data_IF_711401043499
#
_entry.id   IF_711401043499
#
_cell.length_a   1.000
_cell.length_b   1.000
_cell.length_c   1.000
_cell.angle_alpha   90.00
_cell.angle_beta   90.00
_cell.angle_gamma   90.00
#
_symmetry.space_group_name_H-M   'P 1'
#
loop_
_entity.id
_entity.type
_entity.pdbx_description
1 polymer ?
#
# COMPACT_ATOMS: atom_id res chain seq x y z
N UNK A 1 -15.29 -14.01 -59.00
CA UNK A 1 -14.34 -13.75 -58.36
C UNK A 1 -14.20 -13.04 -56.79
N UNK A 2 -13.24 -13.45 -56.07
CA UNK A 2 -13.28 -12.50 -54.99
C UNK A 2 -12.10 -11.91 -54.83
N UNK A 3 -12.60 -10.51 -54.39
CA UNK A 3 -12.00 -9.21 -53.55
C UNK A 3 -11.01 -9.42 -52.58
N UNK A 4 -9.89 -9.06 -53.07
CA UNK A 4 -9.06 -9.00 -51.35
C UNK A 4 -8.60 -7.88 -51.40
N UNK A 5 -8.86 -6.63 -52.16
CA UNK A 5 -8.47 -5.56 -51.62
C UNK A 5 -9.48 -4.29 -52.35
N UNK A 6 -9.76 -3.08 -51.86
CA UNK A 6 -10.20 -2.22 -52.61
C UNK A 6 -9.38 -1.48 -53.74
N UNK A 7 -10.37 -1.18 -54.69
CA UNK A 7 -9.81 -0.48 -56.41
C UNK A 7 -10.89 -0.60 -57.48
N UNK A 8 -10.58 -0.46 -58.64
CA UNK A 8 -11.09 -1.01 -59.80
C UNK A 8 -10.50 -1.76 -60.65
N UNK A 9 -11.33 -3.01 -60.55
CA UNK A 9 -11.08 -3.85 -61.38
C UNK A 9 -11.44 -4.33 -63.07
N UNK A 10 -10.78 -4.27 -63.65
CA UNK A 10 -11.56 -4.83 -65.50
C UNK A 10 -11.60 -5.98 -65.59
N UNK A 11 -12.97 -6.42 -65.56
CA UNK A 11 -13.05 -8.10 -66.17
C UNK A 11 -13.13 -8.32 -67.37
N UNK A 12 -12.33 -8.74 -68.23
CA UNK A 12 -12.23 -8.69 -68.96
C UNK A 12 -12.78 -10.30 -70.00
N UNK A 13 -13.69 -10.40 -70.96
CA UNK A 13 -13.83 -11.44 -71.19
C UNK A 13 -13.31 -11.82 -72.90
N UNK A 14 -12.81 -12.76 -73.33
CA UNK A 14 -12.69 -12.70 -74.42
C UNK A 14 -13.02 -14.55 -75.20
N UNK A 15 -13.58 -14.12 -76.00
CA UNK A 15 -13.82 -15.23 -76.80
C UNK A 15 -13.21 -15.51 -78.18
N UNK A 16 -12.65 -16.78 -78.09
CA UNK A 16 -11.95 -17.26 -79.51
C UNK A 16 -12.49 -17.85 -80.26
N UNK A 17 -12.92 -17.91 -81.40
CA UNK A 17 -13.96 -19.15 -82.38
C UNK A 17 -12.63 -19.87 -82.96
N UNK A 18 -13.14 -20.98 -83.28
CA UNK A 18 -12.19 -21.93 -84.39
C UNK A 18 -11.39 -21.56 -85.29
N UNK A 19 -11.54 -20.46 -86.11
CA UNK A 19 -10.89 -19.77 -86.82
C UNK A 19 -9.76 -18.70 -86.38
N UNK A 20 -9.89 -18.66 -84.99
CA UNK A 20 -8.30 -17.60 -84.05
C UNK A 20 -8.94 -16.33 -83.75
N UNK A 21 -9.96 -16.40 -84.19
CA UNK A 21 -10.84 -14.97 -84.69
C UNK A 21 -11.49 -14.43 -83.18
N UNK A 22 -11.12 -13.29 -82.38
CA UNK A 22 -11.43 -12.94 -81.09
C UNK A 22 -12.52 -12.25 -80.84
N UNK A 23 -13.39 -11.81 -79.96
CA UNK A 23 -14.21 -10.95 -79.48
C UNK A 23 -14.29 -10.53 -78.07
N UNK A 24 -13.92 -9.42 -77.46
CA UNK A 24 -13.70 -9.18 -76.09
C UNK A 24 -14.78 -7.96 -76.12
N UNK A 25 -15.52 -8.10 -74.55
CA UNK A 25 -15.87 -7.96 -73.85
C UNK A 25 -15.01 -7.08 -72.14
N UNK A 26 -15.49 -6.18 -71.85
CA UNK A 26 -15.36 -5.79 -70.60
C UNK A 26 -16.11 -4.84 -69.66
N UNK A 27 -15.93 -5.45 -68.24
CA UNK A 27 -16.63 -4.81 -67.87
C UNK A 27 -16.04 -4.34 -66.19
N UNK A 28 -16.16 -3.16 -65.51
CA UNK A 28 -15.29 -2.21 -64.63
C UNK A 28 -15.97 -2.63 -63.18
N UNK A 29 -15.45 -3.06 -62.44
CA UNK A 29 -16.33 -3.40 -60.79
C UNK A 29 -15.05 -2.73 -59.75
N UNK A 30 -15.48 -1.53 -58.95
CA UNK A 30 -15.87 -1.04 -57.78
C UNK A 30 -15.69 -1.57 -56.76
N UNK A 31 -15.01 -1.38 -56.23
CA UNK A 31 -14.49 -2.28 -54.65
C UNK A 31 -14.33 -0.72 -53.64
N UNK A 32 -15.30 -0.30 -52.76
CA UNK A 32 -15.03 0.80 -51.94
C UNK A 32 -14.47 0.24 -51.06
N UNK A 33 -13.62 1.44 -50.29
CA UNK A 33 -13.23 0.88 -48.67
C UNK A 33 -14.07 1.30 -47.88
N UNK A 34 -14.83 0.35 -46.51
CA UNK A 34 -15.69 0.99 -46.21
C UNK A 34 -15.53 0.67 -44.78
N UNK A 35 -15.59 1.34 -44.08
CA UNK A 35 -14.82 1.77 -42.33
C UNK A 35 -15.28 0.65 -41.43
N UNK A 36 -14.61 -0.57 -41.33
CA UNK A 36 -15.17 -1.49 -40.79
C UNK A 36 -14.37 -1.89 -39.51
N UNK A 37 -13.42 -1.26 -39.15
CA UNK A 37 -12.38 -1.06 -37.74
C UNK A 37 -12.01 -0.25 -37.50
N UNK A 38 -11.57 -0.41 -36.46
CA UNK A 38 -11.00 1.33 -35.64
C UNK A 38 -9.62 0.36 -34.41
N UNK A 39 -8.72 0.52 -34.56
CA UNK A 39 -8.04 -0.07 -33.49
C UNK A 39 -7.13 1.14 -32.98
N UNK A 40 -7.03 1.67 -31.39
CA UNK A 40 -6.59 2.20 -30.68
C UNK A 40 -5.28 1.64 -29.95
N UNK A 41 -4.37 2.61 -30.64
CA UNK A 41 -2.65 2.24 -30.15
C UNK A 41 -2.29 2.98 -28.74
N UNK A 42 -1.84 2.84 -27.71
CA UNK A 42 -1.60 1.20 -27.25
C UNK A 42 -2.83 0.66 -27.44
N UNK A 43 -2.79 -0.78 -27.32
CA UNK A 43 -4.31 -1.56 -26.87
C UNK A 43 -4.59 -1.59 -25.15
N UNK A 44 -3.42 -1.76 -24.59
CA UNK A 44 -3.01 -1.53 -23.26
C UNK A 44 -1.76 -0.42 -23.09
N UNK A 45 -2.09 0.64 -21.75
CA UNK A 45 -0.79 1.29 -21.05
C UNK A 45 -1.48 1.48 -19.92
N UNK A 46 -0.31 2.10 -19.21
CA UNK A 46 -0.72 2.55 -17.79
C UNK A 46 0.15 4.49 -17.91
N UNK A 47 -0.42 4.71 -16.93
CA UNK A 47 -0.33 6.45 -16.81
C UNK A 47 -0.31 6.63 -15.10
N UNK A 48 0.69 8.06 -15.12
CA UNK A 48 0.54 8.00 -13.18
C UNK A 48 -0.80 9.29 -13.54
N UNK A 49 -1.31 8.94 -12.11
CA UNK A 49 -2.40 9.49 -11.90
C UNK A 49 -1.95 11.34 -12.35
N UNK A 50 -3.31 12.10 -12.66
CA UNK A 50 -2.91 13.73 -13.07
C UNK A 50 -1.69 13.82 -13.70
N UNK A 51 -1.15 12.91 -14.53
CA UNK A 51 -0.26 12.93 -16.04
C UNK A 51 -1.08 12.83 -17.31
N UNK A 52 -0.77 12.97 -18.53
CA UNK A 52 -1.15 12.85 -19.56
C UNK A 52 -0.35 11.27 -20.50
N UNK A 53 -1.23 11.22 -21.27
CA UNK A 53 -0.83 9.65 -21.74
C UNK A 53 -1.69 10.09 -23.99
N UNK A 54 -0.92 10.30 -24.56
CA UNK A 54 -0.98 10.04 -26.25
C UNK A 54 -1.52 8.87 -26.64
N UNK A 55 -2.95 8.67 -27.23
CA UNK A 55 -3.39 7.51 -27.99
C UNK A 55 -3.43 7.80 -29.37
N UNK A 56 -3.59 6.80 -30.26
CA UNK A 56 -3.70 7.44 -31.78
C UNK A 56 -4.89 6.16 -31.79
N UNK A 57 -5.75 6.35 -32.78
CA UNK A 57 -6.52 5.71 -33.92
C UNK A 57 -6.42 5.58 -35.52
N UNK A 58 -6.48 4.48 -35.72
CA UNK A 58 -6.34 4.05 -37.29
C UNK A 58 -7.61 2.95 -37.27
N UNK A 59 -8.14 3.18 -38.29
CA UNK A 59 -9.43 2.97 -39.00
C UNK A 59 -8.91 2.20 -40.41
N UNK A 60 -9.51 1.22 -40.40
CA UNK A 60 -9.06 0.64 -41.43
C UNK A 60 -10.84 -0.30 -42.21
N UNK A 61 -10.30 -0.52 -43.78
CA UNK A 61 -11.74 -1.21 -44.44
C UNK A 61 -11.48 -2.61 -43.97
N UNK A 62 -12.65 -2.99 -44.63
CA UNK A 62 -12.91 -4.11 -45.22
C UNK A 62 -12.11 -5.33 -45.08
N UNK A 63 -11.03 -5.23 -45.49
CA UNK A 63 -9.74 -6.17 -46.09
C UNK A 63 -8.94 -5.79 -44.97
N UNK A 64 -8.73 -5.30 -43.79
CA UNK A 64 -8.19 -4.57 -43.16
C UNK A 64 -7.17 -3.50 -43.27
N UNK A 65 -7.08 -2.82 -44.76
CA UNK A 65 -6.48 -1.99 -44.87
C UNK A 65 -6.67 -0.62 -43.98
N UNK A 66 -5.77 0.38 -43.67
CA UNK A 66 -5.69 1.77 -43.21
C UNK A 66 -6.67 2.58 -44.51
N UNK A 67 -7.81 3.33 -44.07
CA UNK A 67 -8.30 4.44 -44.98
C UNK A 67 -7.53 5.65 -45.39
N UNK A 68 -7.64 5.88 -46.36
CA UNK A 68 -6.97 7.31 -46.62
C UNK A 68 -7.72 8.09 -47.23
N UNK A 69 -8.47 9.40 -46.91
CA UNK A 69 -8.02 9.70 -45.48
C UNK A 69 -8.11 9.04 -44.73
N UNK A 70 -7.80 9.21 -43.10
CA UNK A 70 -8.21 8.77 -42.15
C UNK A 70 -9.50 9.74 -41.66
N UNK A 71 -10.36 9.03 -41.01
CA UNK A 71 -11.84 9.95 -40.43
C UNK A 71 -11.50 10.53 -39.33
N UNK A 72 -12.37 11.73 -38.85
CA UNK A 72 -12.19 12.25 -37.30
C UNK A 72 -12.35 11.03 -36.31
N UNK A 73 -12.04 11.06 -35.39
CA UNK A 73 -12.21 10.01 -33.94
C UNK A 73 -13.18 11.04 -33.45
N UNK A 74 -14.08 10.50 -32.70
CA UNK A 74 -15.00 11.06 -31.46
C UNK A 74 -14.06 10.05 -30.44
N UNK A 75 -13.47 10.82 -29.14
CA UNK A 75 -12.57 10.25 -28.33
C UNK A 75 -13.79 10.32 -27.15
N UNK A 76 -13.68 9.18 -26.53
CA UNK A 76 -14.46 8.61 -24.77
C UNK A 76 -13.66 8.58 -24.21
N UNK A 77 -13.62 8.79 -22.45
CA UNK A 77 -12.99 7.58 -21.33
C UNK A 77 -14.52 7.57 -20.50
N UNK A 78 -14.33 6.38 -20.18
CA UNK A 78 -14.73 6.00 -18.87
C UNK A 78 -13.97 5.26 -17.87
N UNK A 79 -14.82 5.04 -16.69
CA UNK A 79 -13.54 5.22 -15.27
C UNK A 79 -12.96 6.18 -15.06
N UNK A 80 -12.39 7.40 -15.72
CA UNK A 80 -12.21 8.57 -14.76
C UNK A 80 -11.16 9.36 -15.69
N UNK A 81 -10.88 10.75 -15.82
CA UNK A 81 -10.21 11.29 -16.64
C UNK A 81 -11.18 11.91 -17.48
N UNK A 82 -10.25 12.58 -19.01
CA UNK A 82 -10.78 13.25 -19.58
C UNK A 82 -9.87 13.38 -21.22
N UNK A 83 -10.22 13.22 -22.29
CA UNK A 83 -10.44 12.88 -23.63
C UNK A 83 -10.33 14.46 -24.19
N UNK A 84 -8.72 14.41 -24.97
CA UNK A 84 -8.58 15.35 -26.17
C UNK A 84 -9.71 14.94 -27.33
N UNK A 85 -9.86 16.00 -28.56
CA UNK A 85 -10.33 15.40 -29.94
C UNK A 85 -9.31 14.83 -30.50
N UNK A 86 -7.39 14.96 -30.27
CA UNK A 86 -6.51 14.35 -30.90
C UNK A 86 -6.01 13.50 -30.15
N UNK A 87 -6.97 12.65 -29.12
CA UNK A 87 -6.88 11.28 -28.71
C UNK A 87 -5.64 11.11 -27.46
N UNK A 88 -5.46 12.45 -26.87
CA UNK A 88 -4.54 12.82 -25.67
C UNK A 88 -5.77 12.70 -24.02
N UNK A 89 -5.51 11.44 -23.68
CA UNK A 89 -5.92 11.49 -22.62
C UNK A 89 -5.09 12.22 -21.03
N UNK A 90 -5.75 12.98 -20.43
CA UNK A 90 -5.74 13.62 -19.06
C UNK A 90 -6.29 12.45 -17.67
N UNK A 91 -5.34 11.52 -17.30
CA UNK A 91 -5.53 10.90 -16.17
C UNK A 91 -6.37 11.62 -15.08
N UNK A 92 -6.89 10.63 -14.90
CA UNK A 92 -7.94 11.40 -13.61
C UNK A 92 -6.72 11.18 -12.19
N UNK A 93 -6.73 11.97 -10.96
CA UNK A 93 -5.73 12.32 -10.04
C UNK A 93 -6.21 10.95 -8.69
N UNK A 94 -7.06 10.19 -8.93
CA UNK A 94 -6.84 8.89 -8.28
C UNK A 94 -6.97 8.02 -9.36
N UNK A 95 -6.48 6.60 -8.73
CA UNK A 95 -5.90 5.16 -9.62
C UNK A 95 -7.30 4.79 -10.12
N UNK A 96 -7.65 4.64 -11.15
CA UNK A 96 -8.82 3.58 -12.05
C UNK A 96 -8.31 2.69 -12.95
N UNK A 97 -9.21 2.34 -13.32
CA UNK A 97 -8.67 1.46 -14.63
C UNK A 97 -9.81 2.35 -15.86
N UNK A 98 -9.34 3.33 -16.94
CA UNK A 98 -9.95 4.23 -17.71
C UNK A 98 -10.13 3.40 -19.00
N UNK A 99 -11.20 3.58 -19.61
CA UNK A 99 -11.50 2.83 -20.89
C UNK A 99 -12.00 3.56 -22.07
N UNK A 100 -10.74 3.62 -22.77
CA UNK A 100 -10.81 4.32 -24.05
C UNK A 100 -11.33 4.17 -25.12
N UNK A 101 -12.64 4.90 -25.96
CA UNK A 101 -13.22 4.48 -26.85
C UNK A 101 -13.11 5.95 -28.00
N UNK A 102 -12.36 5.48 -28.91
CA UNK A 102 -12.00 6.33 -30.18
C UNK A 102 -13.74 5.75 -31.59
N UNK A 103 -14.15 6.43 -31.75
CA UNK A 103 -15.10 6.21 -32.59
C UNK A 103 -15.17 7.04 -34.12
N UNK A 104 -16.05 6.29 -34.81
CA UNK A 104 -15.59 7.25 -36.10
C UNK A 104 -17.22 6.79 -36.69
N UNK A 105 -18.25 6.89 -37.12
CA UNK A 105 -19.79 6.96 -37.74
C UNK A 105 -20.02 5.43 -36.51
N UNK A 106 -20.33 4.18 -36.86
CA UNK A 106 -21.02 3.24 -35.65
C UNK A 106 -19.94 2.36 -35.30
N UNK A 107 -18.82 2.30 -35.91
CA UNK A 107 -17.47 1.56 -35.56
C UNK A 107 -16.56 2.34 -34.37
N UNK A 108 -16.33 1.50 -34.14
CA UNK A 108 -15.52 1.94 -32.52
C UNK A 108 -14.21 1.02 -32.15
N UNK A 109 -12.98 1.34 -31.74
CA UNK A 109 -12.00 1.16 -31.41
C UNK A 109 -12.13 0.90 -29.95
N UNK A 110 -11.13 0.24 -29.21
CA UNK A 110 -11.31 0.64 -27.83
C UNK A 110 -9.57 0.21 -27.46
N UNK A 111 -8.88 1.03 -26.08
CA UNK A 111 -7.87 0.54 -25.46
C UNK A 111 -8.34 0.92 -23.81
N UNK A 112 -7.67 0.24 -22.91
CA UNK A 112 -7.67 0.50 -21.51
C UNK A 112 -6.19 1.00 -21.16
N UNK A 113 -6.00 1.67 -19.82
CA UNK A 113 -5.04 2.50 -19.38
C UNK A 113 -5.11 2.14 -17.78
N UNK A 114 -4.37 1.86 -17.22
CA UNK A 114 -4.04 1.71 -16.06
C UNK A 114 -3.93 2.39 -15.48
N UNK A 115 -4.51 3.46 -14.87
CA UNK A 115 -3.98 4.90 -13.49
C UNK A 115 -3.56 4.01 -12.40
N UNK A 116 -1.58 4.43 -12.13
CA UNK A 116 -1.33 4.35 -11.39
C UNK A 116 -1.32 5.93 -10.58
N UNK A 117 -0.99 5.23 -8.73
CA UNK A 117 -0.62 6.81 -8.75
C UNK A 117 0.79 6.90 -8.33
N UNK A 118 1.23 8.13 -8.31
CA UNK A 118 2.77 8.12 -7.66
C UNK A 118 2.74 8.26 -6.49
N UNK A 119 4.22 7.82 -6.19
CA UNK A 119 4.35 7.77 -4.65
C UNK A 119 4.88 9.07 -4.10
N UNK A 120 4.08 9.23 -2.94
CA UNK A 120 4.55 10.74 -2.43
C UNK A 120 5.42 11.27 -1.93
N UNK A 121 6.93 11.59 -2.35
CA UNK A 121 8.21 11.94 -1.00
C UNK A 121 7.94 13.22 -0.81
N UNK A 122 8.71 12.40 1.10
CA UNK A 122 8.78 14.13 1.46
C UNK A 122 9.74 13.60 2.24
N UNK A 123 11.22 14.48 1.77
CA UNK A 123 12.32 14.58 2.03
C UNK A 123 12.30 15.64 3.51
N UNK A 124 13.06 14.94 3.96
CA UNK A 124 13.32 16.24 5.17
C UNK A 124 14.70 15.93 5.62
N UNK A 125 15.30 17.47 5.37
CA UNK A 125 17.00 17.56 5.48
C UNK A 125 17.01 16.79 7.05
N UNK A 126 18.24 17.19 7.77
CA UNK A 126 18.85 16.80 8.37
C UNK A 126 18.89 18.11 10.04
N UNK A 127 18.23 17.74 10.68
CA UNK A 127 17.71 18.36 12.00
C UNK A 127 16.58 19.89 11.69
N UNK A 128 16.11 19.10 11.14
CA UNK A 128 14.68 19.85 10.38
C UNK A 128 13.39 18.69 11.04
N UNK A 129 12.33 19.59 11.23
CA UNK A 129 11.02 18.96 11.40
C UNK A 129 9.98 19.90 10.70
N UNK A 130 9.14 19.02 9.86
CA UNK A 130 8.08 19.42 9.40
C UNK A 130 7.42 18.43 9.57
N UNK A 131 5.83 19.40 10.22
CA UNK A 131 4.50 18.75 10.04
C UNK A 131 3.71 19.14 9.11
N UNK A 132 3.07 17.64 8.70
CA UNK A 132 2.28 17.70 8.11
C UNK A 132 0.55 17.66 8.68
N UNK A 133 -0.35 18.77 8.95
CA UNK A 133 -1.44 17.87 9.03
C UNK A 133 -2.40 18.18 8.06
N UNK A 134 -2.31 17.99 6.89
CA UNK A 134 -3.39 18.15 5.79
C UNK A 134 -3.84 16.80 5.51
N UNK A 135 -2.72 16.09 6.11
CA UNK A 135 -3.14 14.46 5.83
C UNK A 135 -2.61 14.04 3.82
N UNK A 136 -2.25 12.94 4.08
CA UNK A 136 -2.43 12.09 2.18
C UNK A 136 -2.90 11.54 1.69
N UNK A 137 -3.81 11.93 0.85
CA UNK A 137 -4.56 10.76 -0.27
C UNK A 137 -4.21 9.90 -1.50
N UNK A 138 -4.84 9.89 -2.27
CA UNK A 138 -4.68 9.12 -3.08
C UNK A 138 -4.39 7.53 -3.38
N UNK A 139 -3.62 6.61 -4.21
CA UNK A 139 -3.41 5.67 -4.25
C UNK A 139 -1.71 5.35 -4.16
N UNK A 140 -0.92 5.83 -3.92
CA UNK A 140 0.40 5.66 -3.68
C UNK A 140 0.83 6.31 -2.54
N UNK A 141 2.27 5.34 -2.28
CA UNK A 141 2.86 5.51 -1.69
C UNK A 141 3.33 7.21 -0.40
N UNK A 142 2.96 7.00 0.81
CA UNK A 142 3.56 8.02 1.68
C UNK A 142 5.19 7.56 1.95
N UNK A 143 6.24 8.44 0.76
CA UNK A 143 7.42 7.66 1.56
C UNK A 143 8.09 9.01 2.20
N UNK A 144 8.35 8.70 3.33
CA UNK A 144 9.15 9.62 3.72
C UNK A 144 11.41 9.29 3.42
N UNK A 145 11.51 10.80 3.55
CA UNK A 145 13.15 10.52 2.55
C UNK A 145 14.12 11.67 3.90
N UNK A 146 15.34 11.98 4.02
CA UNK A 146 15.89 12.52 4.32
C UNK A 146 16.00 12.21 5.80
N UNK A 147 16.96 12.44 6.91
CA UNK A 147 17.49 12.23 7.96
C UNK A 147 16.88 12.86 9.24
N UNK A 148 15.96 14.04 9.10
CA UNK A 148 15.21 14.57 9.71
C UNK A 148 13.85 14.00 10.08
N UNK A 149 12.80 14.83 10.42
CA UNK A 149 11.55 14.30 10.95
C UNK A 149 10.01 14.55 10.49
N UNK A 150 9.66 14.00 10.36
CA UNK A 150 8.30 14.47 9.80
C UNK A 150 7.30 13.92 10.70
N UNK A 151 6.29 14.46 10.61
CA UNK A 151 5.44 14.35 12.03
C UNK A 151 3.81 14.18 11.52
N UNK A 152 3.52 13.61 11.00
CA UNK A 152 2.02 13.41 10.58
C UNK A 152 0.78 13.56 11.95
N UNK A 153 0.17 15.12 11.54
CA UNK A 153 -0.97 15.82 12.70
C UNK A 153 -2.54 15.69 11.91
N UNK A 154 -2.54 14.82 10.92
CA UNK A 154 -3.65 14.38 9.86
C UNK A 154 -4.16 13.13 9.96
N UNK A 155 -5.33 12.88 9.57
CA UNK A 155 -5.77 11.53 8.99
C UNK A 155 -5.23 11.85 7.42
N UNK A 156 -4.64 10.14 7.44
CA UNK A 156 -4.43 10.29 5.94
C UNK A 156 -5.44 8.90 5.05
N UNK A 157 -5.97 9.42 3.58
CA UNK A 157 -6.73 8.49 3.36
C UNK A 157 -5.68 7.78 1.87
N UNK A 158 -4.40 7.90 1.74
CA UNK A 158 -3.61 6.91 0.93
C UNK A 158 -3.79 5.37 0.65
N UNK A 159 -3.95 5.13 -0.16
CA UNK A 159 -4.33 3.26 0.11
C UNK A 159 -2.71 2.77 -0.76
N UNK A 160 -1.40 3.25 -0.92
CA UNK A 160 -0.45 2.60 -1.30
C UNK A 160 0.58 2.28 0.00
N UNK A 161 0.14 2.86 0.85
CA UNK A 161 0.76 2.44 2.61
C UNK A 161 1.98 3.81 2.46
N UNK A 162 2.64 3.66 4.16
CA UNK A 162 3.52 4.70 4.34
C UNK A 162 4.89 3.42 4.19
N UNK A 163 6.30 4.22 3.37
CA UNK A 163 7.31 3.83 3.46
C UNK A 163 8.40 4.75 4.61
N UNK A 164 9.07 4.27 5.58
CA UNK A 164 9.88 5.03 6.09
C UNK A 164 11.38 4.53 5.62
N UNK A 165 12.05 5.26 4.54
CA UNK A 165 13.39 4.68 4.27
C UNK A 165 14.30 5.99 5.10
N UNK A 166 14.37 6.65 5.44
CA UNK A 166 15.34 7.69 6.58
C UNK A 166 14.70 8.15 7.83
N UNK A 167 15.35 9.03 8.66
CA UNK A 167 15.35 9.48 9.58
C UNK A 167 14.18 9.05 10.58
N UNK A 168 13.33 10.01 11.14
CA UNK A 168 12.20 9.62 12.00
C UNK A 168 10.74 9.72 11.40
N UNK A 169 9.82 9.23 11.28
CA UNK A 169 8.40 9.67 11.16
C UNK A 169 7.50 9.50 12.57
N UNK A 170 7.12 10.36 12.65
CA UNK A 170 6.11 10.77 13.81
C UNK A 170 5.04 10.61 13.88
N UNK A 171 3.99 9.94 14.50
CA UNK A 171 2.40 9.75 13.69
C UNK A 171 1.56 10.34 15.50
N UNK A 172 0.91 11.48 15.30
CA UNK A 172 0.50 11.72 15.92
C UNK A 172 -1.49 12.23 15.48
N UNK A 173 -1.72 11.65 14.51
CA UNK A 173 -3.07 10.80 14.69
C UNK A 173 -3.48 9.97 14.36
N UNK A 174 -4.52 8.65 14.66
CA UNK A 174 -4.27 7.27 14.52
C UNK A 174 -4.64 6.57 12.95
N UNK A 175 -5.04 7.69 12.19
CA UNK A 175 -5.28 7.37 10.80
C UNK A 175 -4.60 8.13 10.25
N UNK A 176 -2.88 8.47 10.27
CA UNK A 176 -2.08 9.57 9.88
C UNK A 176 -1.56 8.29 8.75
N UNK A 177 -1.51 7.10 8.56
CA UNK A 177 -0.61 5.76 8.05
C UNK A 177 -1.43 5.69 6.76
N UNK A 178 -2.49 6.06 6.35
CA UNK A 178 -3.61 5.64 5.46
C UNK A 178 -3.54 4.16 5.65
N UNK A 179 -4.55 3.55 4.27
CA UNK A 179 -4.97 2.02 4.44
C UNK A 179 -4.09 0.99 3.96
N UNK A 180 -2.66 1.38 3.63
CA UNK A 180 -2.07 0.33 2.96
C UNK A 180 -0.70 -0.06 3.95
N UNK A 181 0.18 -0.85 3.43
CA UNK A 181 1.36 -1.32 4.60
C UNK A 181 2.07 -0.09 5.14
N UNK A 182 2.79 -0.63 6.42
CA UNK A 182 3.92 0.34 7.04
C UNK A 182 4.86 -0.32 6.38
N UNK A 183 5.93 0.40 6.05
CA UNK A 183 7.43 -0.26 6.00
C UNK A 183 8.15 0.57 6.44
N UNK A 184 8.95 -0.20 7.25
CA UNK A 184 10.44 0.74 8.01
C UNK A 184 11.21 -0.04 7.83
N UNK A 185 12.16 0.85 6.76
CA UNK A 185 13.34 0.05 6.33
C UNK A 185 14.39 0.57 7.21
N UNK A 186 15.57 -0.35 6.97
CA UNK A 186 17.09 -0.07 7.99
C UNK A 186 17.52 1.43 8.39
N UNK A 187 17.13 2.56 7.77
CA UNK A 187 17.71 3.84 8.49
C UNK A 187 16.23 4.83 8.41
N UNK A 188 15.57 4.02 8.77
CA UNK A 188 14.08 4.65 9.26
C UNK A 188 13.32 4.14 10.38
N UNK A 189 12.71 5.46 11.36
CA UNK A 189 12.45 5.23 12.38
C UNK A 189 11.10 5.96 12.62
N UNK A 190 9.96 4.74 13.30
CA UNK A 190 8.91 5.37 13.41
C UNK A 190 8.47 5.41 15.15
N UNK A 191 7.80 6.84 15.28
CA UNK A 191 7.41 6.74 17.37
C UNK A 191 6.01 6.98 16.89
N UNK A 192 5.11 6.49 17.76
CA UNK A 192 4.19 6.82 18.31
C UNK A 192 3.83 7.72 19.25
N UNK A 193 3.32 8.77 18.78
CA UNK A 193 3.37 9.94 19.70
C UNK A 193 1.81 10.23 20.17
N UNK A 194 1.01 9.47 20.39
CA UNK A 194 -0.60 9.48 20.57
C UNK A 194 -0.96 9.13 22.14
N UNK A 195 -0.22 8.90 23.12
CA UNK A 195 -0.77 8.52 24.26
C UNK A 195 -0.95 6.34 24.27
N UNK A 196 -2.17 6.90 25.19
CA UNK A 196 -2.46 5.49 24.83
C UNK A 196 -3.08 4.76 23.46
N UNK A 197 -3.67 5.52 22.85
CA UNK A 197 -4.44 5.24 21.39
C UNK A 197 -4.07 4.84 20.45
N UNK A 198 -4.56 3.69 20.03
CA UNK A 198 -3.99 2.64 19.23
C UNK A 198 -3.78 2.76 17.32
N UNK A 199 -3.12 2.24 17.05
CA UNK A 199 -2.44 2.18 15.78
C UNK A 199 -2.77 1.13 15.06
N UNK A 200 -3.48 1.01 13.78
CA UNK A 200 -4.02 -0.18 13.38
C UNK A 200 -3.03 -0.05 11.66
N UNK A 201 -2.53 -1.32 11.18
CA UNK A 201 -1.75 -1.21 10.05
C UNK A 201 -2.15 -2.66 9.58
N UNK A 202 -2.67 -2.74 8.28
CA UNK A 202 -2.69 -4.12 7.63
C UNK A 202 -1.80 -4.88 7.17
N UNK A 203 -0.64 -4.54 7.10
CA UNK A 203 0.55 -5.06 7.41
C UNK A 203 1.58 -4.21 7.74
N UNK A 204 2.49 -4.86 8.58
CA UNK A 204 3.86 -4.68 8.66
C UNK A 204 5.74 -4.78 8.05
N UNK A 205 5.95 -4.26 7.33
CA UNK A 205 7.83 -5.16 7.12
C UNK A 205 8.77 -3.87 7.97
N UNK A 206 9.19 -4.56 8.85
CA UNK A 206 10.06 -4.23 9.68
C UNK A 206 11.34 -4.75 9.64
N UNK A 207 12.33 -4.01 8.79
CA UNK A 207 13.76 -4.34 8.44
C UNK A 207 14.15 -4.54 9.62
N UNK A 208 15.48 -5.46 9.75
CA UNK A 208 16.28 -5.62 10.75
C UNK A 208 16.93 -4.30 11.77
N UNK A 209 17.25 -3.23 11.19
CA UNK A 209 17.91 -2.60 11.39
C UNK A 209 16.90 -0.98 11.61
N UNK A 210 15.55 -1.19 11.67
CA UNK A 210 14.34 -0.53 11.25
C UNK A 210 14.22 -0.52 12.75
N UNK A 211 13.58 0.83 13.33
CA UNK A 211 12.99 1.13 14.86
C UNK A 211 11.61 1.46 14.47
N UNK A 212 10.46 1.18 15.82
CA UNK A 212 9.19 1.24 16.21
C UNK A 212 9.26 1.56 17.98
N UNK A 213 9.15 3.19 17.72
CA UNK A 213 8.49 3.47 19.51
C UNK A 213 7.63 3.52 19.46
N UNK A 214 7.05 2.89 20.05
CA UNK A 214 5.70 2.75 20.31
C UNK A 214 5.01 3.53 21.47
N UNK A 215 6.13 3.92 22.17
CA UNK A 215 6.12 5.40 23.28
C UNK A 215 4.84 4.39 24.40
N UNK A 216 3.96 4.76 24.99
CA UNK A 216 2.81 4.04 25.57
C UNK A 216 1.63 3.61 24.84
N UNK A 217 1.93 3.82 23.80
CA UNK A 217 0.32 3.45 23.06
C UNK A 217 0.74 1.68 22.64
N UNK A 218 -0.45 1.83 21.45
CA UNK A 218 -0.62 0.27 20.59
C UNK A 218 -0.31 0.31 19.14
N UNK A 219 0.51 -1.05 18.69
CA UNK A 219 0.41 -1.07 17.71
C UNK A 219 -0.47 -2.03 17.02
N UNK A 220 -1.50 -2.42 16.41
CA UNK A 220 -2.16 -3.77 16.00
C UNK A 220 -1.53 -3.86 14.41
N UNK A 221 -1.25 -4.74 13.92
CA UNK A 221 -1.09 -5.58 12.72
C UNK A 221 -1.32 -6.46 12.30
N UNK A 222 -2.20 -6.67 11.14
CA UNK A 222 -2.89 -7.80 10.56
C UNK A 222 -1.90 -8.93 9.84
N UNK A 223 -0.55 -8.51 9.62
CA UNK A 223 0.44 -9.67 8.55
C UNK A 223 1.22 -8.90 8.63
N UNK A 224 2.54 -9.63 7.99
CA UNK A 224 3.82 -9.27 8.43
C UNK A 224 4.59 -9.68 9.35
N UNK A 225 4.32 -9.87 10.51
CA UNK A 225 4.72 -10.16 11.77
C UNK A 225 4.49 -11.27 12.23
N UNK A 226 5.56 -12.52 11.86
CA UNK A 226 4.92 -13.71 12.40
C UNK A 226 5.86 -13.70 13.56
N UNK A 227 5.55 -15.03 14.41
CA UNK A 227 5.98 -15.14 15.56
C UNK A 227 7.87 -15.27 15.37
N UNK A 228 8.06 -15.96 14.70
CA UNK A 228 9.72 -15.93 14.42
C UNK A 228 10.19 -14.78 14.04
N UNK A 229 9.29 -14.25 12.94
CA UNK A 229 10.49 -12.52 13.01
C UNK A 229 9.74 -11.55 14.07
N UNK A 230 8.97 -11.91 15.16
CA UNK A 230 8.76 -10.75 16.13
C UNK A 230 9.98 -10.78 17.40
N UNK A 231 9.80 -12.12 17.58
CA UNK A 231 10.80 -11.99 18.74
C UNK A 231 12.73 -11.53 18.44
N UNK A 232 12.98 -12.08 17.31
CA UNK A 232 13.91 -11.13 16.74
C UNK A 232 13.83 -9.38 17.53
N UNK A 233 13.14 -9.15 16.89
CA UNK A 233 12.68 -7.56 16.90
C UNK A 233 12.61 -7.01 18.28
N UNK A 234 11.62 -7.85 19.28
CA UNK A 234 11.43 -7.30 20.36
C UNK A 234 12.98 -7.54 21.47
N UNK A 235 13.68 -8.82 21.38
CA UNK A 235 14.87 -8.65 21.59
C UNK A 235 16.12 -7.96 21.85
N UNK A 236 15.93 -7.35 20.01
CA UNK A 236 16.66 -6.18 19.56
C UNK A 236 16.85 -4.46 19.88
N UNK A 237 14.94 -5.05 20.30
CA UNK A 237 14.59 -3.78 21.08
C UNK A 237 14.45 -2.98 22.60
N UNK A 238 14.54 -4.71 22.98
CA UNK A 238 14.75 -4.51 25.06
C UNK A 238 15.86 -4.90 25.44
N UNK A 239 17.12 -4.23 24.31
CA UNK A 239 18.27 -4.02 25.02
C UNK A 239 19.09 -4.32 26.18
N UNK A 240 18.61 -5.77 26.70
CA UNK A 240 18.85 -6.41 28.10
C UNK A 240 18.25 -5.38 29.01
N UNK A 241 16.67 -4.73 29.10
CA UNK A 241 15.88 -4.45 29.65
C UNK A 241 16.03 -2.69 29.32
N UNK A 242 16.30 -2.27 28.90
CA UNK A 242 16.15 -0.63 28.75
C UNK A 242 15.13 -0.41 27.38
N UNK A 243 14.87 -1.16 26.64
CA UNK A 243 14.21 -0.72 25.32
C UNK A 243 14.46 0.47 24.74
N UNK A 244 15.43 0.57 24.97
CA UNK A 244 16.44 1.59 24.11
C UNK A 244 17.09 1.03 23.06
N UNK A 245 16.91 0.11 22.46
CA UNK A 245 17.47 -0.86 21.30
C UNK A 245 17.65 -0.08 20.25
N UNK A 246 18.50 0.17 19.60
CA UNK A 246 19.32 0.64 18.24
C UNK A 246 18.14 0.15 17.44
N UNK A 247 17.29 -0.68 16.97
CA UNK A 247 16.18 -1.02 16.37
C UNK A 247 15.36 -2.30 16.88
N UNK A 248 14.33 -2.69 16.15
CA UNK A 248 13.02 -3.63 16.46
C UNK A 248 11.90 -2.63 17.42
N UNK A 249 11.21 -3.43 18.37
CA UNK A 249 10.11 -2.63 18.95
C UNK A 249 11.22 -1.93 20.46
N UNK A 250 10.46 -0.82 20.10
CA UNK A 250 11.30 -0.16 21.60
C UNK A 250 10.12 0.58 22.08
N UNK A 251 10.40 1.11 23.60
CA UNK A 251 9.24 2.78 23.92
C UNK A 251 10.35 2.82 24.83
N UNK A 252 10.29 4.50 24.35
CA UNK A 252 10.77 5.81 24.99
C UNK A 252 10.06 6.27 26.20
N UNK A 253 9.18 5.17 26.43
CA UNK A 253 7.92 5.79 27.97
C UNK A 253 8.50 4.64 28.75
N UNK A 254 9.13 3.23 28.40
CA UNK A 254 9.57 2.04 29.20
C UNK A 254 10.87 2.67 30.51
N UNK A 255 10.45 2.73 31.76
CA UNK A 255 11.25 2.63 32.49
C UNK A 255 11.27 0.95 33.85
N UNK A 256 12.23 1.65 34.73
CA UNK A 256 11.92 0.12 35.62
C UNK A 256 10.94 -0.02 35.97
N UNK A 257 10.40 -1.77 35.52
CA UNK A 257 9.09 -2.09 35.76
C UNK A 257 7.69 -1.99 34.92
N UNK A 258 8.56 -1.30 33.72
CA UNK A 258 7.65 -1.08 32.32
C UNK A 258 8.87 -2.06 30.91
N UNK A 259 7.84 -2.57 29.94
CA UNK A 259 8.17 -3.15 29.20
C UNK A 259 7.16 -3.10 27.56
N UNK A 260 7.32 -3.80 26.50
CA UNK A 260 6.80 -3.63 25.37
C UNK A 260 6.51 -4.82 24.95
N UNK A 261 5.20 -5.50 25.71
CA UNK A 261 4.62 -6.98 25.44
C UNK A 261 3.93 -6.93 24.02
N UNK A 262 3.83 -8.31 23.43
CA UNK A 262 3.17 -8.34 22.29
C UNK A 262 1.62 -9.69 22.47
N UNK A 263 0.79 -9.86 21.94
CA UNK A 263 -0.54 -10.48 21.65
C UNK A 263 -0.37 -11.01 20.13
N UNK A 264 -0.33 -12.29 20.06
CA UNK A 264 -0.73 -12.91 18.44
C UNK A 264 -2.57 -13.23 18.81
N UNK A 265 -3.59 -12.83 18.70
CA UNK A 265 -4.41 -13.36 18.98
C UNK A 265 -5.62 -13.19 17.13
N UNK A 266 -6.32 -14.83 17.42
CA UNK A 266 -6.68 -14.65 15.68
C UNK A 266 -5.98 -14.02 13.83
N UNK A 267 -4.98 -13.93 14.57
CA UNK A 267 -4.05 -13.89 13.20
C UNK A 267 -3.26 -12.16 13.28
N UNK A 268 -4.00 -11.29 14.30
CA UNK A 268 -3.55 -9.88 14.34
C UNK A 268 -2.61 -10.18 15.39
N UNK A 269 -1.40 -8.82 15.70
CA UNK A 269 -0.47 -9.25 16.30
C UNK A 269 -0.44 -7.37 17.12
N UNK A 270 -0.73 -7.67 18.43
CA UNK A 270 -0.76 -5.92 19.15
C UNK A 270 0.66 -6.16 19.30
N UNK A 271 1.19 -4.91 19.90
CA UNK A 271 2.35 -4.63 20.28
C UNK A 271 1.97 -3.62 20.85
N UNK A 272 2.35 -3.58 22.51
CA UNK A 272 2.02 -2.62 23.31
C UNK A 272 2.93 -1.90 24.29
N UNK A 273 2.69 -1.16 24.97
CA UNK A 273 3.60 -0.60 26.48
C UNK A 273 3.18 -1.64 27.13
N UNK A 274 3.48 -1.88 28.27
CA UNK A 274 3.20 -3.26 29.16
C UNK A 274 4.30 -3.29 30.55
N UNK A 275 3.30 -3.97 31.61
CA UNK A 275 3.94 -4.63 32.31
C UNK A 275 3.93 -6.06 32.49
N UNK A 276 6.01 -6.50 32.65
CA UNK A 276 6.00 -8.22 32.56
C UNK A 276 5.07 -8.37 33.62
N UNK A 277 4.04 -9.55 33.21
CA UNK A 277 3.10 -10.24 33.73
C UNK A 277 1.74 -9.88 33.52
N UNK A 278 1.32 -9.00 32.62
CA UNK A 278 0.19 -8.89 32.11
C UNK A 278 0.01 -9.47 30.84
N UNK A 279 -0.01 -10.41 30.48
CA UNK A 279 0.02 -11.97 29.44
C UNK A 279 -1.21 -11.53 28.11
N UNK A 280 -1.88 -10.71 28.84
CA UNK A 280 -3.23 -10.85 27.57
C UNK A 280 -3.37 -8.82 27.20
N UNK A 281 -2.38 -8.26 27.69
CA UNK A 281 -2.05 -6.73 27.55
C UNK A 281 -3.50 -5.82 27.66
N UNK A 282 -4.64 -6.76 28.33
CA UNK A 282 -5.57 -5.73 29.15
C UNK A 282 -5.13 -4.26 30.24
N UNK A 283 -3.82 -4.08 30.52
CA UNK A 283 -3.85 -3.23 31.24
C UNK A 283 -3.77 -3.39 33.10
N UNK A 284 -3.93 -4.26 33.24
CA UNK A 284 -4.22 -5.34 34.52
C UNK A 284 -2.81 -6.10 34.50
N UNK A 285 -2.38 -6.70 36.01
CA UNK A 285 -1.62 -8.21 36.05
C UNK A 285 -2.70 -8.54 37.51
N UNK A 286 -3.34 -9.67 36.84
CA UNK A 286 -4.41 -10.60 37.54
C UNK A 286 -4.50 -12.33 37.39
N UNK A 287 -5.08 -12.77 38.31
CA UNK A 287 -5.29 -14.14 38.12
C UNK A 287 -5.05 -15.04 36.99
N UNK A 288 -5.86 -14.39 35.94
CA UNK A 288 -5.59 -14.63 34.60
C UNK A 288 -4.27 -14.77 34.11
N UNK A 289 -3.31 -14.00 34.60
CA UNK A 289 -1.64 -13.95 34.05
C UNK A 289 -1.43 -14.55 34.52
N UNK A 290 -1.31 -15.26 36.19
CA UNK A 290 -0.96 -15.96 36.71
C UNK A 290 -1.38 -17.64 35.99
N UNK A 291 -2.42 -17.84 35.78
CA UNK A 291 -2.71 -18.81 35.25
C UNK A 291 -2.20 -19.29 34.16
N UNK A 292 -1.99 -18.30 33.34
CA UNK A 292 -1.36 -18.21 31.69
C UNK A 292 0.16 -18.75 31.79
N UNK A 293 0.94 -18.09 32.78
CA UNK A 293 2.10 -18.34 33.09
C UNK A 293 2.67 -19.53 33.30
N UNK A 294 1.51 -20.35 34.86
CA UNK A 294 2.02 -21.38 34.89
C UNK A 294 1.53 -22.48 34.29
N UNK A 295 0.49 -22.25 33.18
CA UNK A 295 0.48 -23.33 32.16
C UNK A 295 1.58 -23.39 31.63
N UNK A 296 2.62 -22.64 31.37
CA UNK A 296 3.37 -22.54 30.46
C UNK A 296 4.62 -22.64 31.08
N UNK A 297 4.81 -22.43 32.63
CA UNK A 297 5.80 -22.52 33.44
C UNK A 297 6.77 -23.88 33.40
N UNK A 298 8.04 -24.17 32.92
CA UNK A 298 9.05 -25.39 32.58
C UNK A 298 8.67 -26.60 32.10
N UNK A 299 7.23 -26.21 31.12
CA UNK A 299 7.06 -26.96 30.48
C UNK A 299 7.64 -28.17 29.46
N UNK A 300 7.46 -29.28 29.25
CA UNK A 300 8.55 -30.19 28.63
C UNK A 300 8.58 -29.96 27.05
N UNK A 301 9.94 -28.88 26.90
CA UNK A 301 10.28 -28.71 25.12
C UNK A 301 9.55 -27.66 24.41
N UNK A 302 10.86 -26.66 24.69
CA UNK A 302 10.88 -26.10 23.44
C UNK A 302 9.90 -25.67 22.35
N UNK A 303 8.54 -25.44 22.98
CA UNK A 303 7.90 -24.41 22.67
C UNK A 303 8.19 -23.32 21.78
N UNK A 304 7.73 -22.84 21.10
CA UNK A 304 7.81 -21.24 20.97
C UNK A 304 7.29 -20.42 21.33
N UNK A 305 6.59 -20.77 23.09
CA UNK A 305 5.91 -20.13 24.09
C UNK A 305 6.18 -18.62 23.47
N UNK A 306 5.20 -17.56 23.44
CA UNK A 306 5.27 -16.20 23.32
C UNK A 306 4.84 -15.16 24.88
N UNK A 307 4.91 -14.06 24.45
CA UNK A 307 4.62 -13.38 25.93
C UNK A 307 2.95 -13.52 26.44
N UNK A 308 2.02 -14.26 26.11
CA UNK A 308 1.05 -14.68 26.28
C UNK A 308 1.13 -16.15 26.90
N UNK A 309 1.91 -16.51 27.04
CA UNK A 309 2.48 -17.84 27.88
C UNK A 309 3.43 -17.45 29.17
N UNK A 310 3.45 -16.11 29.40
CA UNK A 310 4.33 -15.50 30.25
C UNK A 310 6.12 -15.13 29.64
N UNK A 311 6.93 -15.41 28.68
CA UNK A 311 7.88 -15.18 27.97
C UNK A 311 7.72 -13.61 28.28
N UNK A 312 8.69 -13.40 29.39
CA UNK A 312 8.79 -11.71 29.71
C UNK A 312 10.20 -11.32 29.05
N UNK A 313 10.78 -11.69 28.89
CA UNK A 313 12.37 -11.92 28.49
C UNK A 313 12.82 -12.02 26.73
N UNK A 314 11.77 -12.30 26.14
CA UNK A 314 11.46 -12.79 25.16
C UNK A 314 12.49 -14.02 24.46
N UNK A 315 13.23 -14.89 25.60
CA UNK A 315 14.53 -16.12 25.15
C UNK A 315 13.65 -17.14 24.18
N UNK A 316 12.35 -17.56 24.73
CA UNK A 316 11.51 -18.47 23.99
C UNK A 316 11.14 -19.33 25.33
N UNK A 317 11.49 -19.25 26.09
CA UNK A 317 11.01 -19.90 27.05
C UNK A 317 10.07 -19.84 28.47
N UNK A 318 9.70 -20.36 29.31
CA UNK A 318 8.67 -19.76 30.49
C UNK A 318 9.35 -20.41 31.50
N UNK A 319 9.83 -19.71 32.41
CA UNK A 319 11.64 -20.27 33.42
C UNK A 319 11.26 -19.39 34.32
N UNK A 320 12.15 -19.52 34.85
CA UNK A 320 12.47 -18.82 36.66
C UNK A 320 12.86 -17.11 36.57
N UNK A 321 13.56 -17.57 35.19
CA UNK A 321 13.70 -15.30 34.98
C UNK A 321 12.43 -15.03 34.62
N UNK A 322 11.52 -15.53 34.14
CA UNK A 322 9.73 -14.58 33.77
C UNK A 322 9.12 -14.88 35.07
N UNK A 323 9.23 -16.03 35.84
CA UNK A 323 8.59 -15.61 37.18
C UNK A 323 9.38 -14.36 38.08
N UNK A 324 10.46 -14.19 37.91
CA UNK A 324 11.22 -13.00 38.65
C UNK A 324 11.36 -12.33 37.93
N UNK A 325 10.52 -11.77 36.88
CA UNK A 325 10.18 -10.56 35.84
C UNK A 325 8.71 -10.24 36.19
N UNK A 326 8.11 -11.19 36.75
CA UNK A 326 6.44 -11.12 36.85
C UNK A 326 6.74 -10.42 38.39
N UNK A 327 7.14 -11.27 39.34
CA UNK A 327 7.04 -11.09 40.87
C UNK A 327 8.17 -9.25 40.75
N UNK A 328 9.19 -8.93 40.25
CA UNK A 328 9.68 -8.26 40.84
C UNK A 328 9.16 -6.60 40.04
N UNK A 329 8.03 -6.66 39.63
CA UNK A 329 7.18 -5.66 39.28
C UNK A 329 6.41 -5.30 40.02
N UNK A 330 6.09 -5.97 41.31
CA UNK A 330 5.05 -5.83 42.24
C UNK A 330 3.70 -5.21 41.48
N UNK A 331 2.83 -5.75 40.27
CA UNK A 331 2.02 -4.86 39.77
C UNK A 331 0.68 -5.90 39.89
N UNK A 332 0.77 -7.10 40.20
CA UNK A 332 -0.04 -8.07 40.75
C UNK A 332 -1.24 -7.86 41.40
N UNK A 333 -2.68 -7.83 41.37
CA UNK A 333 -4.04 -7.32 41.81
C UNK A 333 -3.59 -5.90 42.74
N UNK A 334 -2.84 -4.96 41.59
CA UNK A 334 -2.53 -3.63 41.93
C UNK A 334 -3.58 -2.57 41.16
N UNK A 335 -4.06 -3.52 40.70
CA UNK A 335 -5.38 -2.62 39.38
C UNK A 335 -4.62 -2.07 38.64
N UNK A 336 -5.06 -0.85 37.35
CA UNK A 336 -4.32 -0.40 35.78
C UNK A 336 -3.54 0.23 36.37
N UNK A 337 -2.40 -0.23 35.38
CA UNK A 337 -1.25 0.39 35.15
C UNK A 337 -1.26 1.65 34.37
N UNK A 338 -2.25 1.59 33.28
CA UNK A 338 -1.91 2.71 32.88
C UNK A 338 -2.94 3.68 33.14
N UNK A 339 -2.67 5.04 33.27
CA UNK A 339 -3.50 5.74 33.85
C UNK A 339 -4.17 7.18 32.28
N UNK A 340 -4.75 7.96 33.29
CA UNK A 340 -5.52 8.73 31.94
C UNK A 340 -4.01 9.92 32.05
N UNK A 341 -3.20 9.95 32.96
CA UNK A 341 -2.14 10.97 32.69
C UNK A 341 -0.92 10.27 31.23
N UNK A 342 -0.99 8.93 31.12
CA UNK A 342 -0.64 8.57 30.23
C UNK A 342 -1.08 8.71 28.74
N UNK A 343 -2.76 9.34 28.64
CA UNK A 343 -3.36 9.42 27.42
C UNK A 343 -3.40 11.02 27.35
N UNK A 344 -2.31 12.03 27.78
CA UNK A 344 -2.55 13.08 27.75
C UNK A 344 -1.68 13.97 26.66
N UNK A 345 -1.45 13.80 25.44
CA UNK A 345 -1.09 14.38 24.81
C UNK A 345 -2.18 14.05 23.47
N UNK A 346 -2.92 13.32 23.33
CA UNK A 346 -3.76 13.19 22.29
C UNK A 346 -4.83 14.69 22.20
N UNK A 347 -4.26 15.60 22.52
CA UNK A 347 -5.70 17.16 23.24
C UNK A 347 -4.92 17.91 22.67
N UNK A 348 -3.24 18.34 22.36
CA UNK A 348 -2.80 19.07 21.51
C UNK A 348 -3.33 19.90 19.87
N UNK A 349 -4.86 20.33 20.11
CA UNK A 349 -5.85 20.36 19.28
C UNK A 349 -5.42 21.86 19.09
N UNK A 350 -5.15 23.08 18.10
CA UNK A 350 -5.32 24.24 17.79
C UNK A 350 -6.17 24.90 18.46
N UNK A 351 -5.41 25.93 19.36
CA UNK A 351 -5.74 27.29 19.62
C UNK A 351 -5.15 28.30 18.84
N UNK A 352 -6.27 28.98 18.41
CA UNK A 352 -5.51 30.73 17.70
C UNK A 352 -6.89 31.58 17.92
N UNK A 353 -6.60 32.44 18.78
CA UNK A 353 -7.60 33.27 18.92
C UNK A 353 -7.90 34.37 17.49
#
# INVERSE_FOLDING_TARGET
>A
ATFTKAGAYTLTATITDSSGLTATSSVTVTVAQTLTTISVSPATASAVAGTTLQLTAVAADQFGSPLVPQPSFAWAVTGGGSMSPAGLLTAPVTAATSMITASASSVVGRATVTITSADQVVSVPASQTVVDAGGRSGVGSLIKRGTGTLVLNGASGHSGGTVVEQGELVIRHVAALGSGRLEVRAGGRVRLDLGLAEVSVPTLLLDAAGRIDIGVGRLTVAAGLAEATLRPLMLAGHNGGGWDGGSGFVSSAATLGRTVGYVVDQGLTTIAFAVPGDTNLDGVVDVIDVVNLMDSFNGPGGGNVGWSGGDFNYDGMVDQLDLSDFLGTAAFDQGPYLSAADAAFASLGDEPT
#
